data_IF_628995872146
#
_entry.id   IF_628995872146
#
_cell.length_a   1.000
_cell.length_b   1.000
_cell.length_c   1.000
_cell.angle_alpha   90.00
_cell.angle_beta   90.00
_cell.angle_gamma   90.00
#
_symmetry.space_group_name_H-M   'P 1'
#
loop_
_entity.id
_entity.type
_entity.pdbx_description
1 polymer ?
#
# COMPACT_ATOMS: atom_id res chain seq x y z
N UNK A 1 5.79 34.51 22.84
CA UNK A 1 6.42 32.63 23.15
C UNK A 1 5.67 32.40 21.69
N UNK A 2 6.93 32.26 20.46
CA UNK A 2 5.92 31.54 19.26
C UNK A 2 6.89 30.91 18.86
N UNK A 3 7.76 29.95 19.10
CA UNK A 3 9.25 29.49 18.84
C UNK A 3 8.60 28.12 18.74
N UNK A 4 7.93 27.30 19.93
CA UNK A 4 7.89 26.39 19.65
C UNK A 4 6.88 25.57 19.31
N UNK A 5 6.31 26.36 18.57
CA UNK A 5 5.16 25.31 17.58
C UNK A 5 5.83 24.75 15.98
N UNK A 6 7.00 25.66 15.80
CA UNK A 6 7.64 25.21 14.52
C UNK A 6 8.37 24.06 14.16
N UNK A 7 8.94 23.84 16.03
CA UNK A 7 9.98 22.67 15.81
C UNK A 7 9.15 21.68 16.71
N UNK A 8 7.50 21.42 17.03
CA UNK A 8 6.43 20.27 16.94
C UNK A 8 6.53 19.85 15.66
N UNK A 9 5.67 21.01 14.56
CA UNK A 9 5.61 20.64 13.58
C UNK A 9 6.21 19.50 12.29
N UNK A 10 7.64 19.89 12.57
CA UNK A 10 8.64 19.08 11.64
C UNK A 10 9.06 18.09 12.51
N UNK A 11 9.04 17.75 13.50
CA UNK A 11 8.88 16.73 14.24
C UNK A 11 8.19 15.65 13.99
N UNK A 12 6.58 16.36 13.70
CA UNK A 12 5.90 15.72 13.42
C UNK A 12 5.42 15.07 11.72
N UNK A 13 5.57 15.72 11.28
CA UNK A 13 6.25 16.16 10.02
C UNK A 13 7.24 14.39 9.51
N UNK A 14 8.65 14.62 10.58
CA UNK A 14 9.47 13.61 10.10
C UNK A 14 8.83 12.08 10.80
N UNK A 15 8.22 12.13 11.92
CA UNK A 15 7.58 10.84 12.43
C UNK A 15 6.65 10.56 11.18
N UNK A 16 6.09 11.00 10.88
CA UNK A 16 4.89 10.38 9.60
C UNK A 16 5.19 10.55 8.50
N UNK A 17 6.59 11.34 8.26
CA UNK A 17 7.56 10.37 7.08
C UNK A 17 8.29 9.02 7.21
N UNK A 18 9.04 8.98 8.28
CA UNK A 18 9.31 7.97 9.17
C UNK A 18 8.29 6.48 9.04
N UNK A 19 7.10 6.73 9.56
CA UNK A 19 5.73 5.78 9.45
C UNK A 19 5.34 5.51 8.32
N UNK A 20 5.69 6.43 6.86
CA UNK A 20 5.06 6.30 5.82
C UNK A 20 5.96 4.97 4.97
N UNK A 21 7.08 5.18 5.51
CA UNK A 21 8.15 4.28 5.19
C UNK A 21 8.21 2.68 5.64
N UNK A 22 7.94 2.88 7.29
CA UNK A 22 7.36 1.78 8.23
C UNK A 22 6.54 0.70 7.74
N UNK A 23 5.33 1.53 7.32
CA UNK A 23 4.13 1.27 6.63
C UNK A 23 4.15 0.64 5.62
N UNK A 24 4.71 1.10 5.03
CA UNK A 24 5.25 0.15 3.51
C UNK A 24 6.13 -0.44 3.46
N UNK A 25 7.09 -0.84 4.52
CA UNK A 25 8.24 -1.76 4.56
C UNK A 25 7.48 -3.21 5.36
N UNK A 26 6.49 -2.81 6.14
CA UNK A 26 5.57 -4.25 7.15
C UNK A 26 4.11 -4.27 6.15
N UNK A 27 4.00 -3.33 5.28
CA UNK A 27 2.69 -3.78 4.62
C UNK A 27 2.57 -4.18 2.91
N UNK A 28 3.90 -3.20 2.47
CA UNK A 28 4.12 -4.09 1.26
C UNK A 28 5.08 -4.77 0.78
N UNK A 29 6.05 -4.80 2.05
CA UNK A 29 7.23 -6.25 1.75
C UNK A 29 6.41 -7.69 2.89
N UNK A 30 4.44 -7.56 3.17
CA UNK A 30 4.63 -9.18 3.54
C UNK A 30 4.72 -10.12 2.76
N UNK A 31 4.81 -9.98 1.36
CA UNK A 31 5.24 -11.19 0.37
C UNK A 31 6.53 -11.92 0.60
N UNK A 32 7.19 -11.10 1.94
CA UNK A 32 8.20 -12.27 2.08
C UNK A 32 7.83 -13.78 2.84
N UNK A 33 7.12 -14.04 3.30
CA UNK A 33 6.10 -15.16 3.63
C UNK A 33 6.12 -16.17 3.19
N UNK A 34 7.12 -17.10 3.80
CA UNK A 34 7.10 -18.63 3.64
C UNK A 34 7.18 -19.49 2.06
N UNK A 35 8.29 -19.12 1.65
CA UNK A 35 8.82 -19.46 0.58
C UNK A 35 8.90 -20.64 0.53
N UNK A 36 8.48 -21.33 -0.70
CA UNK A 36 8.79 -23.42 -0.72
C UNK A 36 10.22 -23.19 -1.34
N UNK A 37 11.14 -24.03 -1.00
CA UNK A 37 12.57 -24.16 -1.15
C UNK A 37 12.68 -24.05 -2.69
N UNK A 38 12.20 -23.61 -3.79
CA UNK A 38 11.71 -23.18 -5.18
C UNK A 38 13.28 -22.21 -5.63
N UNK A 39 14.27 -23.19 -6.25
CA UNK A 39 15.80 -22.97 -6.81
C UNK A 39 16.04 -21.54 -6.73
N UNK A 40 16.84 -20.87 -5.93
CA UNK A 40 17.07 -19.66 -6.12
C UNK A 40 17.86 -19.17 -6.97
N UNK A 41 18.35 -20.32 -8.21
CA UNK A 41 18.60 -19.67 -9.45
C UNK A 41 17.80 -19.19 -10.36
N UNK A 42 16.59 -19.59 -10.23
CA UNK A 42 15.16 -19.02 -10.96
C UNK A 42 15.50 -17.75 -10.64
N UNK A 43 14.99 -17.43 -9.37
CA UNK A 43 14.71 -16.44 -8.21
C UNK A 43 15.59 -15.22 -8.96
N UNK A 44 17.26 -15.59 -8.97
CA UNK A 44 17.95 -14.69 -9.72
C UNK A 44 17.88 -14.39 -10.84
N UNK A 45 17.65 -15.32 -11.73
CA UNK A 45 17.62 -14.82 -13.35
C UNK A 45 16.05 -14.21 -13.23
N UNK A 46 15.25 -13.98 -12.78
CA UNK A 46 14.04 -13.56 -13.04
C UNK A 46 14.20 -12.14 -12.49
N UNK A 47 14.55 -11.90 -11.39
CA UNK A 47 15.29 -10.67 -11.13
C UNK A 47 16.36 -10.02 -11.55
N UNK A 48 16.76 -10.74 -12.09
CA UNK A 48 18.52 -10.19 -12.89
C UNK A 48 17.63 -9.89 -14.49
N UNK A 49 16.41 -10.03 -14.78
CA UNK A 49 15.57 -9.93 -15.78
C UNK A 49 14.65 -8.54 -15.86
N UNK A 50 14.07 -8.25 -14.70
CA UNK A 50 13.55 -7.29 -14.47
C UNK A 50 14.27 -6.51 -14.07
N UNK A 51 15.63 -6.34 -13.36
CA UNK A 51 16.27 -5.75 -13.24
C UNK A 51 16.99 -4.72 -14.77
N UNK A 52 17.37 -5.64 -15.51
CA UNK A 52 17.97 -5.17 -16.95
C UNK A 52 17.01 -4.53 -17.73
N UNK A 53 15.55 -4.64 -17.39
CA UNK A 53 14.45 -4.05 -18.07
C UNK A 53 13.81 -2.81 -17.50
N UNK A 54 14.34 -2.61 -15.84
CA UNK A 54 13.93 -1.05 -15.53
C UNK A 54 15.58 -0.60 -16.19
N UNK A 55 16.46 -0.56 -16.02
CA UNK A 55 17.46 -0.34 -16.19
C UNK A 55 18.09 0.33 -17.48
N UNK A 56 17.10 -0.47 -18.38
CA UNK A 56 16.81 0.23 -20.12
C UNK A 56 15.35 0.93 -20.38
N UNK A 57 15.05 1.19 -18.96
CA UNK A 57 13.71 2.28 -19.06
C UNK A 57 12.45 1.80 -19.92
N UNK A 58 12.09 0.08 -20.24
CA UNK A 58 11.42 -0.52 -20.95
C UNK A 58 10.42 -1.03 -19.53
N UNK A 59 10.83 -1.52 -17.83
CA UNK A 59 10.09 -1.94 -17.37
C UNK A 59 9.12 -0.70 -16.85
N UNK A 60 9.69 0.53 -16.48
CA UNK A 60 8.99 1.46 -16.19
C UNK A 60 7.96 2.21 -17.22
N UNK A 61 8.19 1.53 -18.59
CA UNK A 61 7.25 2.39 -19.82
C UNK A 61 6.19 1.35 -19.30
N UNK A 62 6.28 -0.11 -19.76
CA UNK A 62 5.45 -1.07 -19.62
C UNK A 62 4.68 -1.08 -18.41
N UNK A 63 5.06 -0.95 -17.36
CA UNK A 63 4.68 -0.55 -16.26
C UNK A 63 3.68 0.76 -15.79
N UNK A 64 3.94 1.49 -16.45
CA UNK A 64 2.98 2.62 -16.41
C UNK A 64 1.96 2.73 -17.56
N UNK A 65 2.00 1.73 -18.61
CA UNK A 65 0.91 1.76 -19.49
C UNK A 65 0.17 0.18 -19.00
N UNK A 66 0.57 -0.02 -17.82
CA UNK A 66 -0.26 -1.88 -17.23
C UNK A 66 -0.15 -2.76 -18.57
N UNK A 67 0.92 -2.48 -19.24
CA UNK A 67 0.86 -3.73 -20.08
C UNK A 67 1.64 -5.08 -19.73
N UNK A 68 1.24 -5.98 -18.96
CA UNK A 68 1.32 -7.16 -18.33
C UNK A 68 1.95 -8.02 -20.10
N UNK A 69 1.43 -7.85 -20.98
CA UNK A 69 1.76 -8.70 -21.99
C UNK A 69 2.95 -9.00 -22.43
N UNK A 70 3.32 -7.09 -22.62
CA UNK A 70 4.94 -6.94 -22.70
C UNK A 70 5.92 -6.90 -21.71
N UNK A 71 5.49 -7.10 -20.35
CA UNK A 71 6.31 -7.32 -19.69
C UNK A 71 6.27 -8.91 -19.78
N UNK A 72 5.73 -9.92 -19.68
CA UNK A 72 5.77 -11.34 -20.07
C UNK A 72 6.95 -11.40 -21.41
N UNK A 73 6.26 -10.82 -22.23
CA UNK A 73 7.30 -11.56 -23.76
C UNK A 73 8.35 -11.11 -23.33
N UNK A 74 8.87 -10.11 -22.51
CA UNK A 74 9.95 -9.21 -22.67
C UNK A 74 11.09 -10.28 -21.43
N UNK A 75 10.15 -10.60 -20.60
CA UNK A 75 10.47 -11.79 -19.29
C UNK A 75 10.79 -13.37 -20.55
N UNK A 76 10.18 -13.36 -21.41
CA UNK A 76 10.62 -14.73 -22.40
C UNK A 76 11.40 -14.94 -22.73
N UNK A 77 11.63 -13.40 -23.55
CA UNK A 77 12.90 -13.69 -24.39
C UNK A 77 13.89 -13.58 -23.78
N UNK A 78 14.29 -13.44 -22.59
CA UNK A 78 15.56 -13.27 -21.49
C UNK A 78 15.60 -14.32 -20.74
N UNK A 79 14.27 -15.13 -20.11
CA UNK A 79 14.10 -16.23 -19.27
C UNK A 79 14.78 -17.45 -19.96
N UNK A 80 14.34 -17.64 -21.62
CA UNK A 80 14.73 -18.80 -22.03
C UNK A 80 14.79 -20.47 -21.42
N UNK A 81 13.74 -20.55 -20.16
CA UNK A 81 13.77 -21.48 -19.33
C UNK A 81 12.59 -22.33 -19.62
N UNK A 82 12.31 -23.98 -19.33
CA UNK A 82 11.15 -24.41 -19.49
C UNK A 82 10.21 -24.21 -18.22
N UNK A 83 9.97 -22.84 -17.96
CA UNK A 83 9.26 -22.93 -16.48
C UNK A 83 7.93 -22.28 -17.26
N UNK A 84 7.32 -22.20 -16.65
CA UNK A 84 5.74 -21.29 -16.76
C UNK A 84 5.70 -20.26 -15.75
N UNK A 85 5.43 -18.89 -16.56
CA UNK A 85 5.29 -18.02 -15.29
C UNK A 85 4.42 -17.05 -16.07
N UNK A 86 3.52 -16.33 -15.29
CA UNK A 86 2.35 -15.35 -15.08
C UNK A 86 3.06 -13.55 -14.14
N UNK A 87 2.43 -12.88 -14.76
CA UNK A 87 2.93 -11.72 -14.48
C UNK A 87 2.08 -10.91 -13.77
N UNK A 88 2.51 -9.63 -12.89
CA UNK A 88 0.90 -9.34 -11.78
C UNK A 88 1.93 -8.01 -12.02
N UNK A 89 1.17 -7.16 -11.22
CA UNK A 89 1.61 -5.66 -11.22
C UNK A 89 0.61 -5.08 -10.03
N UNK A 90 1.23 -4.86 -8.99
CA UNK A 90 0.60 -3.35 -8.02
C UNK A 90 0.96 -2.33 -7.86
N UNK A 91 -0.14 -1.50 -7.86
CA UNK A 91 -0.02 -0.41 -7.67
C UNK A 91 -0.33 0.24 -6.62
N UNK A 92 0.26 1.04 -5.86
CA UNK A 92 -0.06 1.82 -4.82
C UNK A 92 -0.52 2.99 -4.40
N UNK A 93 -1.42 3.43 -4.27
CA UNK A 93 -2.30 5.18 -4.47
C UNK A 93 -2.15 5.18 -2.69
N UNK A 94 -0.97 6.52 -2.20
CA UNK A 94 -1.13 6.91 -1.08
C UNK A 94 -1.51 8.35 -0.95
N UNK A 95 -2.24 8.28 0.11
CA UNK A 95 -2.27 9.40 0.50
C UNK A 95 -2.49 9.94 2.07
N UNK A 96 -2.32 10.88 2.42
CA UNK A 96 -2.34 11.65 3.38
C UNK A 96 -2.59 13.11 3.91
N UNK A 97 -3.27 13.06 5.34
CA UNK A 97 -3.73 14.50 5.19
C UNK A 97 -4.00 14.90 6.91
N UNK A 98 -5.15 15.49 7.20
CA UNK A 98 -5.44 15.55 8.40
C UNK A 98 -6.42 16.03 8.16
N UNK A 99 -7.06 15.31 9.30
CA UNK A 99 -9.07 16.07 9.55
C UNK A 99 -9.24 16.49 10.95
N UNK A 100 -10.06 17.19 11.03
CA UNK A 100 -10.79 17.90 12.28
C UNK A 100 -11.79 17.51 12.69
N UNK A 101 -12.29 16.48 13.58
CA UNK A 101 -13.68 16.14 14.52
C UNK A 101 -13.78 17.32 15.20
N UNK A 102 -14.73 17.70 15.53
CA UNK A 102 -15.22 18.71 15.88
C UNK A 102 -15.84 18.32 17.76
N UNK A 103 -15.96 19.06 18.71
CA UNK A 103 -16.77 18.97 19.79
C UNK A 103 -18.19 18.37 19.24
N UNK A 104 -18.84 17.80 20.48
CA UNK A 104 -20.37 17.41 20.09
C UNK A 104 -20.47 16.30 19.46
N UNK A 105 -19.62 15.19 18.92
CA UNK A 105 -19.65 14.40 17.66
C UNK A 105 -19.76 14.66 16.30
N UNK A 106 -19.06 15.96 16.24
CA UNK A 106 -19.16 15.98 14.61
C UNK A 106 -18.26 15.56 13.69
N UNK A 107 -18.27 14.47 12.88
CA UNK A 107 -17.65 13.49 12.08
C UNK A 107 -16.91 14.67 11.20
N UNK A 108 -15.42 14.30 11.20
CA UNK A 108 -14.93 14.33 10.06
C UNK A 108 -14.75 13.12 8.95
N UNK A 109 -14.43 13.60 7.47
CA UNK A 109 -14.54 12.37 6.52
C UNK A 109 -13.09 12.38 6.12
N UNK A 110 -12.38 11.20 5.50
CA UNK A 110 -11.63 10.82 4.83
C UNK A 110 -12.07 10.09 3.76
N UNK A 111 -12.13 10.63 2.11
CA UNK A 111 -12.80 9.72 0.99
C UNK A 111 -11.75 9.22 0.04
N UNK A 112 -12.11 7.95 -0.42
CA UNK A 112 -11.38 7.20 -1.26
C UNK A 112 -11.92 6.35 -2.50
N UNK A 113 -10.97 6.54 -3.45
CA UNK A 113 -11.90 5.26 -4.35
C UNK A 113 -10.91 4.07 -4.41
N UNK A 114 -11.06 2.99 -3.85
CA UNK A 114 -10.82 1.35 -4.86
C UNK A 114 -11.68 0.61 -5.96
N UNK A 115 -11.19 -0.10 -6.51
CA UNK A 115 -11.32 -1.37 -6.94
C UNK A 115 -11.15 -2.57 -6.24
N UNK A 116 -12.61 -3.23 -5.84
CA UNK A 116 -12.35 -4.06 -4.97
C UNK A 116 -12.06 -5.18 -5.83
N UNK A 117 -12.16 -5.55 -6.91
CA UNK A 117 -12.19 -6.28 -8.15
C UNK A 117 -10.74 -6.83 -8.44
N UNK A 118 -9.50 -5.68 -8.05
CA UNK A 118 -7.99 -5.64 -8.30
C UNK A 118 -7.92 -5.51 -6.77
N UNK A 119 -8.63 -5.45 -5.66
CA UNK A 119 -7.84 -5.11 -4.03
C UNK A 119 -6.93 -5.86 -3.80
N UNK A 120 -5.88 -5.64 -3.64
CA UNK A 120 -5.07 -6.55 -2.62
C UNK A 120 -5.14 -6.03 -1.35
N UNK A 121 -4.75 -4.81 -1.29
CA UNK A 121 -4.61 -4.56 0.27
C UNK A 121 -4.80 -3.14 0.27
N UNK A 122 -5.75 -2.94 1.64
CA UNK A 122 -5.41 -1.27 2.02
C UNK A 122 -5.78 -1.20 3.09
N UNK A 123 -4.85 -0.17 3.72
CA UNK A 123 -4.72 -0.19 5.07
C UNK A 123 -4.49 1.88 5.36
N UNK A 124 -5.11 2.21 6.45
CA UNK A 124 -5.25 3.76 7.27
C UNK A 124 -4.23 3.30 8.79
N UNK A 125 -3.47 4.09 8.61
CA UNK A 125 -3.09 4.75 9.88
C UNK A 125 -3.42 6.16 9.95
N UNK A 126 -3.81 6.43 11.55
CA UNK A 126 -4.37 6.90 12.18
C UNK A 126 -3.19 7.81 13.16
N UNK A 127 -2.76 9.02 13.58
CA UNK A 127 -2.37 9.62 14.47
C UNK A 127 -3.02 10.64 15.23
N UNK A 128 -3.68 10.47 16.14
CA UNK A 128 -4.46 11.51 17.13
C UNK A 128 -3.64 12.55 17.81
N UNK A 129 -3.83 13.40 17.72
CA UNK A 129 -3.69 14.63 18.60
C UNK A 129 -4.90 15.13 19.30
N UNK A 130 -5.02 14.93 20.87
CA UNK A 130 -6.17 15.33 21.27
C UNK A 130 -7.59 14.78 21.33
N UNK A 131 -7.40 13.67 20.64
CA UNK A 131 -9.09 13.11 20.97
C UNK A 131 -9.52 12.80 21.43
N UNK A 132 -10.95 12.70 22.66
CA UNK A 132 -11.53 12.32 23.29
C UNK A 132 -12.78 11.41 22.66
N UNK A 133 -12.51 10.53 23.26
CA UNK A 133 -13.51 9.45 23.30
C UNK A 133 -13.57 8.94 21.19
N UNK A 134 -12.67 9.12 20.71
CA UNK A 134 -12.36 8.49 19.50
C UNK A 134 -13.12 7.45 18.79
N UNK A 135 -13.59 7.42 17.49
CA UNK A 135 -14.44 6.14 17.13
C UNK A 135 -14.49 6.41 15.75
N UNK A 136 -13.75 5.56 15.04
CA UNK A 136 -13.68 5.02 13.46
C UNK A 136 -14.68 4.25 12.47
N UNK A 137 -15.19 4.50 11.89
CA UNK A 137 -15.67 4.00 10.51
C UNK A 137 -15.42 4.05 9.41
N UNK A 138 -15.75 2.77 8.79
CA UNK A 138 -15.07 2.98 7.01
C UNK A 138 -16.55 2.59 6.52
N UNK A 139 -17.51 3.03 5.52
CA UNK A 139 -18.81 2.78 5.25
C UNK A 139 -19.35 2.59 5.88
N UNK A 140 -19.46 3.19 7.19
CA UNK A 140 -20.51 2.77 8.23
C UNK A 140 -20.75 1.87 9.06
N UNK A 141 -19.21 0.97 8.51
CA UNK A 141 -19.46 -0.13 9.77
C UNK A 141 -18.02 0.15 10.52
N UNK A 142 -18.32 0.32 11.72
CA UNK A 142 -17.47 -0.12 13.06
C UNK A 142 -16.31 -0.31 12.82
N UNK A 143 -15.11 0.16 13.01
CA UNK A 143 -13.68 -0.20 12.95
C UNK A 143 -12.95 -0.47 14.53
N UNK A 144 -12.95 0.54 15.21
CA UNK A 144 -12.66 0.77 16.58
C UNK A 144 -12.93 2.13 17.11
N UNK A 145 -12.91 2.05 18.53
CA UNK A 145 -13.02 3.57 19.74
C UNK A 145 -12.08 2.87 21.01
N UNK A 146 -12.10 4.52 21.18
CA UNK A 146 -11.19 4.15 22.54
C UNK A 146 -11.85 4.94 23.47
N UNK A 147 -11.73 5.31 24.66
CA UNK A 147 -12.55 5.76 25.67
C UNK A 147 -11.66 7.14 26.53
N UNK A 148 -11.69 7.98 26.74
CA UNK A 148 -11.19 9.21 27.59
C UNK A 148 -10.10 9.54 26.64
N UNK A 149 -9.42 10.33 26.62
CA UNK A 149 -8.34 11.61 26.13
C UNK A 149 -7.60 10.08 25.30
N UNK A 150 -7.02 10.39 24.11
CA UNK A 150 -6.32 9.52 23.04
C UNK A 150 -5.64 10.45 22.33
N UNK A 151 -4.19 10.46 22.57
CA UNK A 151 -3.53 11.50 21.86
C UNK A 151 -1.67 10.87 21.66
N UNK A 152 -1.24 11.19 21.07
CA UNK A 152 0.25 10.82 20.85
C UNK A 152 0.71 9.19 19.92
N UNK A 153 -0.46 8.53 20.21
CA UNK A 153 -0.49 7.28 19.58
C UNK A 153 -0.87 7.10 17.77
N UNK A 154 0.00 6.47 16.91
CA UNK A 154 -0.81 6.13 15.95
C UNK A 154 -1.22 4.34 16.27
N UNK A 155 -1.97 4.90 15.14
CA UNK A 155 -2.66 3.27 15.29
C UNK A 155 -3.07 3.28 13.51
N UNK A 156 -3.04 1.17 13.47
CA UNK A 156 -2.61 1.25 12.00
C UNK A 156 -3.94 -0.12 11.76
N UNK A 157 -4.79 0.54 10.95
CA UNK A 157 -5.77 -0.60 10.85
C UNK A 157 -5.81 -1.45 9.02
N UNK A 158 -6.13 -2.66 8.50
CA UNK A 158 -6.16 -3.60 7.95
C UNK A 158 -7.97 -2.93 7.31
N UNK A 159 -7.93 -2.52 6.38
CA UNK A 159 -9.46 -1.72 5.95
C UNK A 159 -9.54 -2.44 4.61
N UNK A 160 -8.80 -3.13 4.06
CA UNK A 160 -9.64 -4.55 3.04
C UNK A 160 -10.43 -4.89 3.23
N UNK A 161 -11.07 -4.92 4.21
CA UNK A 161 -12.66 -5.85 4.54
C UNK A 161 -13.55 -5.12 4.34
N UNK A 162 -13.64 -4.31 4.74
CA UNK A 162 -14.81 -2.97 4.78
C UNK A 162 -14.19 -2.08 3.59
N UNK A 163 -13.84 -2.15 2.62
CA UNK A 163 -13.69 -1.46 1.14
C UNK A 163 -14.54 -1.81 0.12
N UNK A 164 -15.30 -1.06 -0.56
CA UNK A 164 -16.00 -1.43 -1.58
C UNK A 164 -15.36 -0.86 -3.15
N UNK A 165 -16.16 -1.48 -4.04
CA UNK A 165 -15.87 -0.60 -5.54
C UNK A 165 -16.12 0.47 -6.01
N UNK A 166 -15.62 1.51 -5.78
CA UNK A 166 -16.33 2.76 -6.37
C UNK A 166 -15.16 4.00 -5.00
N UNK A 167 -16.58 4.49 -5.02
CA UNK A 167 -16.76 5.56 -3.72
C UNK A 167 -16.13 4.81 -2.44
N UNK A 168 -15.52 5.38 -1.38
CA UNK A 168 -15.57 4.31 0.21
C UNK A 168 -15.22 5.87 0.95
N UNK A 169 -16.08 6.15 2.10
CA UNK A 169 -15.92 6.64 3.48
C UNK A 169 -14.91 6.86 4.38
N UNK A 170 -13.89 6.97 5.42
CA UNK A 170 -13.50 7.05 6.32
C UNK A 170 -14.62 8.00 7.42
N UNK A 171 -15.06 7.82 8.20
CA UNK A 171 -15.68 8.48 9.22
C UNK A 171 -14.89 8.71 10.79
N UNK A 172 -14.52 9.39 11.26
CA UNK A 172 -14.05 9.86 12.42
C UNK A 172 -14.83 10.87 13.29
N UNK A 173 -15.01 10.08 14.41
CA UNK A 173 -15.77 11.11 15.36
C UNK A 173 -14.57 11.07 16.96
N UNK A 174 -15.20 12.34 17.69
CA UNK A 174 -14.58 12.99 18.71
C UNK A 174 -15.23 13.69 19.61
N UNK A 175 -15.35 13.55 20.80
CA UNK A 175 -16.30 14.10 22.20
C UNK A 175 -15.73 15.57 21.83
N UNK A 176 -14.26 15.78 21.46
CA UNK A 176 -13.72 17.01 21.42
C UNK A 176 -13.46 17.54 20.19
N UNK A 177 -13.07 19.09 20.13
CA UNK A 177 -12.42 19.47 19.04
C UNK A 177 -10.90 18.54 19.13
N UNK A 178 -10.86 18.12 17.88
CA UNK A 178 -9.22 17.26 17.82
C UNK A 178 -8.64 17.45 16.22
N UNK A 179 -7.29 17.10 16.21
CA UNK A 179 -6.57 17.04 14.76
C UNK A 179 -6.32 15.40 14.92
N UNK A 180 -6.36 15.03 13.34
CA UNK A 180 -6.16 13.32 13.38
C UNK A 180 -5.34 13.49 12.13
N UNK A 181 -4.16 13.16 12.01
CA UNK A 181 -3.64 12.93 10.93
C UNK A 181 -3.92 11.77 10.49
N UNK A 182 -3.64 11.40 8.93
CA UNK A 182 -3.52 10.17 8.50
C UNK A 182 -2.87 9.77 7.59
N UNK A 183 -2.73 8.62 7.30
CA UNK A 183 -1.94 7.95 5.78
C UNK A 183 -2.41 6.65 5.57
N UNK A 184 -2.81 6.90 4.32
CA UNK A 184 -3.82 5.46 3.94
C UNK A 184 -2.74 5.40 2.43
N UNK A 185 -3.03 3.44 2.56
CA UNK A 185 -2.32 3.02 1.38
C UNK A 185 -3.61 1.80 0.76
N UNK A 186 -4.15 2.13 -0.44
CA UNK A 186 -4.88 1.06 -1.28
C UNK A 186 -4.00 0.97 -2.45
N UNK A 187 -3.42 -0.82 -2.10
CA UNK A 187 -3.12 -1.27 -3.34
C UNK A 187 -3.83 -2.68 -4.19
N UNK A 188 -3.61 -1.63 -5.37
CA UNK A 188 -4.71 -2.64 -5.95
C UNK A 188 -3.51 -3.60 -7.30
N UNK A 189 -3.70 -4.63 -7.51
CA UNK A 189 -3.08 -5.95 -8.14
C UNK A 189 -4.14 -6.05 -9.54
N UNK A 190 -3.19 -5.93 -10.51
CA UNK A 190 -3.84 -6.79 -11.90
C UNK A 190 -2.81 -7.80 -12.05
N UNK A 191 -3.65 -8.71 -12.17
CA UNK A 191 -2.93 -10.23 -12.72
C UNK A 191 -3.01 -10.35 -14.44
N UNK A 192 -1.84 -11.10 -15.18
CA UNK A 192 -2.60 -11.55 -16.29
C UNK A 192 -3.33 -13.21 -16.27
N UNK A 193 -2.83 -13.29 -15.92
CA UNK A 193 -3.70 -14.71 -15.46
C UNK A 193 -2.97 -15.62 -14.00
N UNK A 194 -4.03 -16.20 -13.65
CA UNK A 194 -3.80 -16.75 -12.20
C UNK A 194 -2.89 -17.84 -12.57
N UNK A 195 -2.07 -18.26 -11.51
CA UNK A 195 -1.08 -19.33 -11.39
C UNK A 195 -1.64 -20.72 -11.68
N UNK A 196 -1.23 -21.77 -12.01
CA UNK A 196 -1.78 -23.20 -11.97
C UNK A 196 -2.05 -23.70 -10.55
N UNK A 197 -3.04 -24.10 -10.13
CA UNK A 197 -3.64 -24.68 -8.97
C UNK A 197 -2.55 -25.81 -8.42
N UNK A 198 -2.70 -26.50 -7.58
CA UNK A 198 -1.84 -27.63 -7.23
C UNK A 198 -0.24 -27.27 -7.47
N UNK A 199 0.58 -26.43 -8.12
CA UNK A 199 1.61 -26.17 -8.48
C UNK A 199 2.71 -25.37 -7.05
N UNK A 200 3.81 -26.26 -6.81
CA UNK A 200 4.43 -24.82 -6.14
C UNK A 200 4.53 -23.45 -6.64
N UNK A 201 4.66 -22.36 -6.36
CA UNK A 201 4.66 -20.74 -6.93
C UNK A 201 5.91 -20.46 -6.37
N UNK A 202 6.72 -20.42 -7.42
CA UNK A 202 7.64 -19.33 -6.42
C UNK A 202 7.56 -17.62 -7.00
N UNK A 203 7.41 -16.66 -5.67
CA UNK A 203 6.91 -15.63 -6.46
C UNK A 203 8.45 -14.21 -6.60
N UNK A 204 8.34 -13.84 -7.14
CA UNK A 204 9.81 -12.69 -7.45
C UNK A 204 8.82 -11.33 -7.42
N UNK A 205 9.24 -10.39 -6.41
CA UNK A 205 8.48 -8.94 -6.42
C UNK A 205 10.13 -8.16 -7.23
N UNK A 206 9.49 -7.39 -7.57
CA UNK A 206 10.83 -5.80 -8.10
C UNK A 206 9.56 -4.66 -7.89
N UNK A 207 9.94 -4.07 -7.49
CA UNK A 207 9.69 -2.35 -6.99
C UNK A 207 10.18 -1.64 -7.91
N UNK A 208 9.44 -0.84 -8.90
CA UNK A 208 9.62 0.25 -9.41
C UNK A 208 9.09 1.41 -8.90
N UNK A 209 10.45 2.22 -9.06
CA UNK A 209 10.67 3.33 -8.09
C UNK A 209 9.60 4.52 -9.06
N UNK A 210 8.31 4.79 -8.18
CA UNK A 210 7.28 5.53 -8.33
C UNK A 210 8.09 7.28 -9.18
N UNK A 211 6.88 8.04 -9.73
CA UNK A 211 7.83 9.36 -10.23
C UNK A 211 8.14 9.96 -9.08
N UNK A 212 9.23 10.61 -9.27
CA UNK A 212 9.80 11.55 -7.98
C UNK A 212 8.67 12.15 -6.85
N UNK A 213 7.63 12.98 -8.19
CA UNK A 213 6.64 14.04 -7.34
C UNK A 213 5.69 13.17 -6.70
N UNK A 214 5.48 11.77 -6.32
CA UNK A 214 4.49 11.44 -5.90
C UNK A 214 4.86 10.30 -5.53
N UNK A 215 4.69 9.63 -4.08
CA UNK A 215 5.77 8.52 -3.77
C UNK A 215 4.61 7.51 -3.97
N UNK A 216 4.11 6.88 -5.08
CA UNK A 216 3.66 5.99 -5.64
C UNK A 216 3.84 4.42 -6.05
N UNK A 217 4.80 3.77 -5.43
CA UNK A 217 5.66 2.79 -6.02
C UNK A 217 4.90 1.82 -6.56
N UNK A 218 5.33 1.04 -7.73
CA UNK A 218 4.43 -0.19 -8.20
C UNK A 218 5.52 -1.31 -8.18
N UNK A 219 5.01 -2.19 -8.10
CA UNK A 219 5.46 -3.94 -8.03
C UNK A 219 5.16 -4.44 -9.00
N UNK A 220 6.47 -5.16 -9.98
CA UNK A 220 5.95 -6.22 -10.75
C UNK A 220 6.58 -7.03 -9.71
N UNK A 221 5.45 -8.16 -10.19
CA UNK A 221 5.43 -9.70 -9.50
C UNK A 221 5.59 -10.93 -10.53
N UNK A 222 6.12 -11.60 -10.53
CA UNK A 222 6.46 -12.64 -11.43
C UNK A 222 6.17 -14.37 -10.83
N UNK A 223 5.23 -14.68 -10.61
CA UNK A 223 4.97 -15.65 -10.38
C UNK A 223 5.29 -17.34 -11.15
N UNK A 224 6.20 -18.39 -10.73
CA UNK A 224 6.78 -19.26 -11.69
C UNK A 224 6.69 -20.46 -11.31
N UNK A 225 6.62 -21.61 -11.85
CA UNK A 225 6.18 -22.78 -11.71
C UNK A 225 6.13 -23.65 -12.74
N UNK A 226 6.59 -25.08 -12.39
CA UNK A 226 6.84 -26.27 -13.04
C UNK A 226 5.98 -26.79 -13.71
#
# INVERSE_FOLDING_TARGET
>A
MMRSHKGMLHTLEAIIAFLMVIGFIVFVMPAVNKESSGNQQTRIYVYKALSNMEKTGKLQSLAAAQNLTGIQLELNSTLALPMKFTVAMSKSNISHGTVYPKAGNIPAYINFTADKSSLDSASLALDYANASDPAVYINNQYLSSHSGNYSGNTETFEISPYTQTGANSVMINASTDSTISYSMTIMNTIQLSAPEENKSVTTIGYIISGNRSAFSPSEVRVYVWK
#
